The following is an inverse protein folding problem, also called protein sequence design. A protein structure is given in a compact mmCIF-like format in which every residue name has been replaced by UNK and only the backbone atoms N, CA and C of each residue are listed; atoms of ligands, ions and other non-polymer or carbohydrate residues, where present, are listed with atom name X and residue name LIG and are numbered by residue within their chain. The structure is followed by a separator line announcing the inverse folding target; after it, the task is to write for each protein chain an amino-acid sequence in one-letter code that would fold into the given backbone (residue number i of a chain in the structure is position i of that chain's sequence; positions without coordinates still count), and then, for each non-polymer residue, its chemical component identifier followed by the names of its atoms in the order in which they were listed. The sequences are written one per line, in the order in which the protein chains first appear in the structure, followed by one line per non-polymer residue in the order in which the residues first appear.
data_IF_488625199565
#
_entry.id   IF_488625199565
#
_cell.length_a   1.000
_cell.length_b   1.000
_cell.length_c   1.000
_cell.angle_alpha   90.00
_cell.angle_beta   90.00
_cell.angle_gamma   90.00
#
_symmetry.space_group_name_H-M   'P 1'
#
loop_
_entity.id
_entity.type
_entity.pdbx_description
1 polymer ?
#
# COMPACT_ATOMS: atom_id res chain seq x y z
N UNK A 1 18.87 -0.05 59.64
CA UNK A 1 19.12 1.69 59.67
C UNK A 1 19.57 1.63 58.40
N UNK A 2 18.65 2.31 57.91
CA UNK A 2 18.17 3.62 57.54
C UNK A 2 18.49 4.48 56.69
N UNK A 3 17.70 4.49 55.42
CA UNK A 3 17.46 5.57 55.03
C UNK A 3 18.42 6.57 54.13
N UNK A 4 17.95 7.40 53.00
CA UNK A 4 16.77 7.75 52.17
C UNK A 4 17.55 7.91 51.13
N UNK A 5 17.00 7.85 49.70
CA UNK A 5 16.28 8.49 49.05
C UNK A 5 15.58 9.86 48.41
N UNK A 6 15.40 10.11 47.32
CA UNK A 6 15.13 11.59 46.93
C UNK A 6 16.26 12.06 45.72
N UNK A 7 15.80 11.80 44.48
CA UNK A 7 14.97 12.53 43.79
C UNK A 7 15.24 13.09 42.68
N UNK A 8 14.89 13.53 41.66
CA UNK A 8 14.53 14.80 40.95
C UNK A 8 15.38 15.14 39.47
N UNK A 9 14.70 15.07 38.08
CA UNK A 9 14.42 15.76 37.32
C UNK A 9 15.77 16.07 36.46
N UNK A 10 15.81 15.05 35.09
CA UNK A 10 16.25 15.22 33.76
C UNK A 10 15.55 16.01 32.84
N UNK A 11 16.33 17.39 33.20
CA UNK A 11 15.98 18.72 32.62
C UNK A 11 16.63 18.57 31.02
N UNK A 12 15.17 18.28 29.78
CA UNK A 12 15.03 19.07 28.63
C UNK A 12 15.92 19.85 27.93
N UNK A 13 17.31 19.86 27.39
CA UNK A 13 18.33 20.71 26.61
C UNK A 13 17.09 21.14 25.56
N UNK A 14 17.03 21.85 25.27
CA UNK A 14 16.43 22.91 24.09
C UNK A 14 17.68 23.48 23.72
N UNK A 15 18.52 22.93 22.67
CA UNK A 15 19.42 23.58 22.41
C UNK A 15 19.54 24.25 20.91
N UNK A 16 19.71 25.60 21.51
CA UNK A 16 18.94 26.99 21.01
C UNK A 16 20.67 27.33 20.63
N UNK A 17 20.98 26.72 18.93
CA UNK A 17 22.77 27.32 18.23
C UNK A 17 22.16 28.85 18.11
N UNK A 18 22.65 29.59 18.42
CA UNK A 18 22.70 31.04 17.95
C UNK A 18 24.24 30.98 17.06
N UNK A 19 24.81 31.18 15.54
CA UNK A 19 25.58 30.90 14.96
C UNK A 19 26.25 32.55 14.95
N UNK A 20 26.86 33.40 15.35
CA UNK A 20 27.34 34.31 15.07
C UNK A 20 29.15 34.06 13.94
N UNK A 21 28.30 34.44 12.78
CA UNK A 21 28.94 34.67 11.45
C UNK A 21 30.10 35.49 11.36
N UNK A 22 31.12 35.72 11.33
CA UNK A 22 32.89 36.55 11.15
C UNK A 22 32.50 37.34 9.50
N UNK A 23 32.80 38.63 9.22
CA UNK A 23 32.39 39.32 8.00
C UNK A 23 33.63 39.15 7.31
N UNK A 24 33.01 38.18 5.97
CA UNK A 24 33.95 38.12 5.21
C UNK A 24 32.91 39.19 4.06
N UNK A 25 33.85 39.49 2.92
CA UNK A 25 33.15 40.48 1.88
C UNK A 25 32.07 39.35 1.23
N UNK A 26 30.31 38.87 1.38
CA UNK A 26 29.89 38.67 0.89
C UNK A 26 29.03 39.82 -0.37
N UNK A 27 29.52 38.92 -1.53
CA UNK A 27 28.73 39.64 -2.47
C UNK A 27 27.41 39.35 -2.10
N UNK A 28 26.10 39.92 -2.51
CA UNK A 28 24.79 39.54 -2.11
C UNK A 28 24.32 39.20 -2.95
N UNK A 29 24.01 37.63 -1.84
CA UNK A 29 23.61 36.34 -2.80
C UNK A 29 22.24 36.71 -3.20
N UNK A 30 22.01 36.22 -4.47
CA UNK A 30 20.64 35.97 -4.96
C UNK A 30 19.56 35.96 -4.42
N UNK A 31 18.28 36.70 -4.66
CA UNK A 31 17.20 36.43 -3.95
C UNK A 31 16.58 35.34 -5.27
N UNK A 32 15.95 33.86 -4.44
CA UNK A 32 15.09 33.65 -5.06
C UNK A 32 13.82 33.61 -4.85
N UNK A 33 13.30 32.81 -5.92
CA UNK A 33 11.80 32.44 -5.09
C UNK A 33 11.32 31.01 -4.99
N UNK A 34 10.49 30.61 -4.39
CA UNK A 34 10.22 29.50 -3.71
C UNK A 34 10.48 28.36 -4.92
N UNK A 35 10.20 28.40 -5.58
CA UNK A 35 9.86 27.89 -6.96
C UNK A 35 11.36 27.26 -7.43
N UNK A 36 12.22 28.64 -7.44
CA UNK A 36 13.72 28.15 -7.92
C UNK A 36 14.07 27.27 -6.79
N UNK A 37 13.91 27.79 -5.54
CA UNK A 37 14.72 26.55 -4.18
C UNK A 37 14.37 25.52 -4.59
N UNK A 38 12.90 25.57 -4.68
CA UNK A 38 12.37 23.82 -4.70
C UNK A 38 13.35 23.25 -6.04
N UNK A 39 13.65 23.98 -7.14
CA UNK A 39 14.23 23.27 -8.32
C UNK A 39 15.84 23.12 -8.02
N UNK A 40 16.67 23.87 -6.96
CA UNK A 40 17.77 23.42 -6.98
C UNK A 40 18.12 22.67 -5.57
N UNK A 41 16.75 22.36 -4.93
CA UNK A 41 17.16 21.90 -3.76
C UNK A 41 16.77 20.18 -4.19
N UNK A 42 15.85 19.95 -5.69
CA UNK A 42 15.35 18.75 -6.46
C UNK A 42 16.96 18.50 -7.14
N UNK A 43 17.74 19.52 -7.79
CA UNK A 43 18.68 19.04 -8.36
C UNK A 43 20.12 18.63 -7.57
N UNK A 44 19.91 19.26 -6.16
CA UNK A 44 21.10 19.28 -5.09
C UNK A 44 20.86 17.77 -4.79
N UNK A 45 19.42 17.17 -4.24
CA UNK A 45 19.30 15.82 -3.77
C UNK A 45 19.86 14.44 -4.91
N UNK A 46 19.20 14.96 -5.48
CA UNK A 46 19.72 13.93 -7.01
C UNK A 46 21.65 13.69 -6.93
N UNK A 47 22.25 14.84 -7.00
CA UNK A 47 23.49 14.79 -6.78
C UNK A 47 24.03 13.84 -5.21
N UNK A 48 23.42 14.51 -4.27
CA UNK A 48 23.61 13.53 -3.08
C UNK A 48 23.54 12.27 -3.23
N UNK A 49 22.66 11.33 -4.10
CA UNK A 49 22.01 10.14 -4.62
C UNK A 49 23.20 9.60 -5.55
N UNK A 50 23.63 9.62 -6.55
CA UNK A 50 24.18 9.70 -7.43
C UNK A 50 25.70 8.87 -6.71
N UNK A 51 26.35 10.42 -5.65
CA UNK A 51 27.19 9.85 -4.95
C UNK A 51 27.16 8.40 -3.68
N UNK A 52 26.06 7.79 -3.80
CA UNK A 52 25.99 6.52 -3.06
C UNK A 52 25.78 5.89 -3.79
N UNK A 53 25.52 5.90 -4.81
CA UNK A 53 25.58 5.00 -6.14
C UNK A 53 24.01 4.64 -6.17
N UNK A 54 23.04 5.63 -6.33
CA UNK A 54 22.03 5.64 -6.22
C UNK A 54 20.90 6.15 -7.50
N UNK A 55 19.88 5.71 -8.50
CA UNK A 55 19.47 6.83 -9.49
C UNK A 55 18.66 7.97 -9.47
N UNK A 56 18.79 8.53 -10.00
CA UNK A 56 18.16 9.90 -9.81
C UNK A 56 16.74 9.82 -9.58
N UNK A 57 15.80 10.61 -8.77
CA UNK A 57 14.71 10.61 -9.14
C UNK A 57 13.95 11.26 -10.12
N UNK A 58 12.51 10.72 -10.41
CA UNK A 58 11.82 11.37 -11.59
C UNK A 58 10.88 12.53 -10.55
N UNK A 59 10.98 14.01 -11.23
CA UNK A 59 10.47 14.99 -10.47
C UNK A 59 8.49 14.90 -10.90
N UNK A 60 7.95 14.84 -10.10
CA UNK A 60 6.78 14.36 -10.33
C UNK A 60 5.92 15.76 -9.88
N UNK A 61 5.00 16.26 -11.14
CA UNK A 61 4.42 17.88 -10.85
C UNK A 61 3.17 17.63 -9.84
N UNK A 62 2.52 16.25 -10.11
CA UNK A 62 1.36 16.18 -8.50
C UNK A 62 1.93 15.48 -7.37
N UNK A 63 3.13 15.56 -7.09
CA UNK A 63 3.85 15.51 -5.68
C UNK A 63 4.35 16.41 -5.41
N UNK A 64 4.81 17.45 -6.42
CA UNK A 64 5.18 19.24 -6.65
C UNK A 64 4.11 19.95 -5.56
N UNK A 65 2.65 19.63 -6.22
CA UNK A 65 1.25 20.11 -6.01
C UNK A 65 1.14 19.63 -4.53
N UNK A 66 0.94 18.61 -3.96
CA UNK A 66 0.97 17.80 -2.52
C UNK A 66 1.82 18.56 -1.59
N UNK A 67 3.18 18.22 -2.25
CA UNK A 67 4.43 18.85 -1.19
C UNK A 67 4.21 20.48 -0.73
N UNK A 68 3.90 21.26 -1.77
CA UNK A 68 3.25 22.68 -1.77
C UNK A 68 2.08 22.94 -0.87
N UNK A 69 1.37 21.80 -1.08
CA UNK A 69 -0.08 22.15 0.09
C UNK A 69 0.51 21.72 1.37
N UNK A 70 0.99 20.73 1.69
CA UNK A 70 1.13 19.87 2.79
C UNK A 70 2.28 21.11 3.57
N UNK A 71 3.47 22.32 2.88
CA UNK A 71 4.31 22.77 3.18
C UNK A 71 3.63 23.93 3.90
N UNK A 72 2.01 24.75 2.87
CA UNK A 72 1.49 26.00 2.96
C UNK A 72 0.77 25.83 4.24
N UNK A 73 0.37 24.27 4.40
CA UNK A 73 -0.68 24.12 5.56
C UNK A 73 0.19 24.23 7.12
N UNK A 74 1.04 24.58 6.94
CA UNK A 74 2.00 24.14 8.19
C UNK A 74 2.25 22.67 8.57
N UNK A 75 2.21 21.96 7.75
CA UNK A 75 2.11 20.03 7.94
C UNK A 75 0.84 19.64 8.61
N UNK A 76 -0.35 20.23 7.89
CA UNK A 76 -1.42 19.73 8.48
C UNK A 76 -1.88 18.74 7.95
N UNK A 77 -2.00 17.51 8.75
CA UNK A 77 -2.50 16.15 8.45
C UNK A 77 -3.48 16.21 7.23
N UNK A 78 -3.96 16.70 7.28
CA UNK A 78 -5.40 17.31 6.57
C UNK A 78 -5.32 16.57 4.86
N UNK A 79 -3.94 17.67 4.77
CA UNK A 79 -3.77 17.46 3.23
C UNK A 79 -2.63 16.15 2.82
N UNK A 80 -2.22 15.49 3.72
CA UNK A 80 -1.50 14.30 3.66
C UNK A 80 -3.12 13.01 2.79
N UNK A 81 -4.25 13.79 3.95
CA UNK A 81 -5.48 12.62 3.30
C UNK A 81 -5.94 12.80 2.42
N UNK A 82 -5.60 13.49 1.28
CA UNK A 82 -6.71 13.98 0.69
C UNK A 82 -5.90 13.67 -0.76
N UNK A 83 -4.79 13.34 -0.80
CA UNK A 83 -4.22 12.93 -2.53
C UNK A 83 -4.93 11.61 -2.29
N UNK A 84 -4.70 11.41 -3.73
CA UNK A 84 -5.37 10.09 -3.96
C UNK A 84 -3.56 9.25 -4.76
N UNK A 85 -2.72 9.63 -4.44
CA UNK A 85 -1.10 9.51 -4.46
C UNK A 85 -1.51 8.77 -2.79
N UNK A 86 -0.98 7.45 -3.13
CA UNK A 86 -0.67 6.53 -1.75
C UNK A 86 0.53 5.99 -1.86
N UNK A 87 1.46 6.16 -2.27
CA UNK A 87 2.85 6.08 -2.31
C UNK A 87 3.79 6.90 -1.30
N UNK A 88 3.52 7.49 -0.40
CA UNK A 88 4.18 8.72 0.31
C UNK A 88 4.56 8.44 1.02
N UNK A 89 6.22 8.73 1.25
CA UNK A 89 6.75 9.54 2.55
C UNK A 89 7.04 10.59 2.30
N UNK A 90 6.58 11.44 3.36
CA UNK A 90 6.55 12.49 2.97
C UNK A 90 8.14 13.04 4.39
N UNK A 91 9.36 13.71 3.78
CA UNK A 91 10.38 14.20 4.53
C UNK A 91 9.94 15.84 5.06
N UNK A 92 9.78 16.21 5.83
CA UNK A 92 9.60 17.66 6.02
C UNK A 92 10.23 18.25 7.45
N UNK A 93 10.29 19.74 7.43
CA UNK A 93 11.25 20.17 8.15
C UNK A 93 10.96 22.03 8.08
N UNK A 94 11.06 22.64 9.05
CA UNK A 94 11.12 23.93 8.87
C UNK A 94 12.29 25.21 9.80
N UNK A 95 12.21 26.18 9.14
CA UNK A 95 13.03 27.24 9.75
C UNK A 95 12.68 28.58 10.13
N UNK A 96 13.11 28.38 11.38
CA UNK A 96 12.08 30.12 11.67
C UNK A 96 12.98 31.44 11.92
N UNK A 97 13.31 32.12 11.26
CA UNK A 97 13.97 33.45 11.44
C UNK A 97 13.40 34.82 12.11
N UNK A 98 14.63 35.12 12.80
CA UNK A 98 13.89 36.62 13.81
C UNK A 98 14.23 37.65 13.18
N UNK A 99 13.24 38.86 12.67
CA UNK A 99 13.24 39.73 12.37
C UNK A 99 12.16 39.88 10.88
N UNK A 100 11.19 39.00 10.58
CA UNK A 100 10.05 39.14 9.86
C UNK A 100 10.07 38.61 8.42
N UNK A 101 9.57 38.63 7.20
CA UNK A 101 8.92 37.69 6.60
C UNK A 101 10.36 36.91 5.76
N UNK A 102 11.20 35.67 6.01
CA UNK A 102 12.46 35.34 5.27
C UNK A 102 12.07 35.17 3.61
N UNK A 103 13.61 35.78 3.45
CA UNK A 103 13.50 35.74 1.88
C UNK A 103 15.19 34.43 2.03
N UNK A 104 15.04 33.80 0.83
CA UNK A 104 15.51 32.47 0.42
C UNK A 104 16.40 33.00 -0.79
N UNK A 105 17.67 32.49 -0.74
CA UNK A 105 18.63 32.85 -1.30
C UNK A 105 19.35 31.71 -2.05
N UNK A 106 20.15 31.71 -2.87
CA UNK A 106 20.66 30.66 -3.53
C UNK A 106 21.55 29.95 -2.96
N UNK A 107 22.06 29.89 -1.16
CA UNK A 107 22.48 29.00 -0.67
C UNK A 107 21.43 28.18 0.16
N UNK A 108 20.25 28.62 0.03
CA UNK A 108 18.70 27.85 0.92
C UNK A 108 19.18 26.67 0.28
N UNK A 109 18.84 26.33 -0.85
CA UNK A 109 18.47 24.91 -1.27
C UNK A 109 19.98 24.25 -0.24
N UNK A 110 21.27 24.45 -0.92
CA UNK A 110 22.26 23.70 -0.08
C UNK A 110 21.98 23.53 1.39
N UNK A 111 22.10 24.29 2.39
CA UNK A 111 22.10 24.77 3.45
C UNK A 111 20.58 24.04 3.63
N UNK A 112 19.77 23.88 3.35
CA UNK A 112 18.43 22.94 3.17
C UNK A 112 18.84 21.18 3.24
N UNK A 113 19.66 20.99 1.88
CA UNK A 113 20.20 19.86 1.60
C UNK A 113 21.04 19.18 2.78
N UNK A 114 22.23 19.86 2.63
CA UNK A 114 22.88 19.75 4.23
C UNK A 114 22.33 19.46 5.76
N UNK A 115 21.47 20.08 5.87
CA UNK A 115 20.97 19.81 6.91
C UNK A 115 19.68 18.19 7.20
N UNK A 116 19.27 17.87 5.98
CA UNK A 116 19.02 16.76 6.04
C UNK A 116 19.73 15.77 5.42
N UNK A 117 21.00 16.11 5.26
CA UNK A 117 21.91 14.74 5.33
C UNK A 117 22.79 14.68 6.57
N UNK A 118 22.67 15.84 7.96
CA UNK A 118 22.80 15.83 9.02
C UNK A 118 22.10 14.79 10.02
N UNK A 119 20.98 15.14 9.55
CA UNK A 119 19.57 14.40 10.74
C UNK A 119 19.25 12.85 9.63
N UNK A 120 19.20 12.14 10.72
CA UNK A 120 19.38 10.52 10.61
C UNK A 120 18.21 10.24 9.58
N UNK A 121 17.04 10.37 10.09
CA UNK A 121 15.72 10.18 10.08
C UNK A 121 15.39 11.24 8.58
N UNK A 122 15.74 12.26 7.95
CA UNK A 122 16.04 12.95 6.93
C UNK A 122 16.50 12.64 5.68
N UNK A 123 17.90 12.04 6.30
CA UNK A 123 18.85 11.42 5.37
C UNK A 123 18.27 10.18 4.83
N UNK A 124 18.12 9.20 5.66
CA UNK A 124 17.18 8.14 5.48
C UNK A 124 16.26 7.68 4.15
N UNK A 125 15.54 9.18 4.36
CA UNK A 125 14.15 9.70 3.75
C UNK A 125 14.72 9.59 2.43
N UNK A 126 15.64 10.69 2.55
CA UNK A 126 16.20 11.48 0.97
C UNK A 126 16.86 10.56 0.00
N UNK A 127 17.60 9.29 1.17
CA UNK A 127 18.00 8.74 0.21
C UNK A 127 18.14 7.03 0.07
N UNK A 128 16.88 6.63 -0.02
CA UNK A 128 15.67 5.79 -0.15
C UNK A 128 16.24 4.93 -1.47
N UNK A 129 16.71 3.97 -1.39
CA UNK A 129 16.94 3.30 -2.79
C UNK A 129 15.68 3.00 -3.35
N UNK A 130 14.96 2.75 -2.89
CA UNK A 130 13.11 2.27 -3.62
C UNK A 130 12.43 3.49 -3.94
N UNK A 131 12.56 4.59 -3.71
CA UNK A 131 11.84 5.71 -4.08
C UNK A 131 12.20 6.11 -5.25
N UNK A 132 11.62 6.30 -6.31
CA UNK A 132 11.26 6.40 -7.83
C UNK A 132 11.40 7.74 -8.12
N UNK A 133 9.88 8.72 -7.50
CA UNK A 133 9.91 10.10 -7.97
C UNK A 133 9.81 10.84 -6.67
N UNK A 134 9.73 12.07 -7.07
CA UNK A 134 9.93 12.83 -6.22
C UNK A 134 8.97 14.10 -5.97
N UNK A 135 8.34 15.10 -5.39
CA UNK A 135 7.65 16.72 -5.75
C UNK A 135 8.32 16.98 -4.11
N UNK A 136 8.48 18.43 -4.45
CA UNK A 136 9.33 19.54 -3.74
C UNK A 136 7.99 20.51 -3.51
N UNK A 137 8.49 20.82 -1.87
CA UNK A 137 6.81 21.97 -1.84
C UNK A 137 7.56 23.12 -0.80
N UNK A 138 7.73 24.52 -0.90
CA UNK A 138 8.53 25.46 0.19
C UNK A 138 7.40 26.44 0.26
N UNK A 139 6.94 26.88 1.66
CA UNK A 139 6.49 27.87 2.19
C UNK A 139 6.63 28.51 2.79
N UNK A 140 6.42 30.56 2.94
CA UNK A 140 7.43 31.23 3.55
C UNK A 140 5.56 31.31 4.42
N UNK A 141 5.76 30.88 5.48
CA UNK A 141 4.35 31.68 6.49
C UNK A 141 4.63 32.09 7.59
N UNK A 142 4.36 33.36 7.79
CA UNK A 142 5.01 33.84 8.93
C UNK A 142 6.39 34.59 8.91
N UNK A 143 6.80 33.89 9.98
CA UNK A 143 8.35 34.07 9.86
C UNK A 143 9.18 32.93 9.65
N UNK A 144 8.25 31.99 8.95
CA UNK A 144 9.40 30.38 9.01
C UNK A 144 8.87 29.78 7.59
N UNK A 145 10.01 29.14 7.08
CA UNK A 145 9.88 28.25 6.11
C UNK A 145 9.92 26.80 6.02
N UNK A 146 8.67 26.55 5.37
CA UNK A 146 8.22 25.38 5.52
C UNK A 146 8.49 24.46 4.43
N UNK A 147 9.35 23.52 4.42
CA UNK A 147 9.81 22.22 3.11
C UNK A 147 9.18 21.11 3.68
N UNK A 148 8.70 20.84 2.75
CA UNK A 148 8.55 19.49 2.08
C UNK A 148 9.19 18.11 1.09
N UNK A 149 9.59 17.44 1.02
CA UNK A 149 9.62 16.65 -0.18
C UNK A 149 8.99 15.25 0.07
N UNK A 150 8.22 15.46 -0.87
CA UNK A 150 7.27 13.51 -0.97
C UNK A 150 8.29 13.11 -1.52
N UNK A 151 7.83 11.47 -1.61
CA UNK A 151 8.47 10.67 -2.59
C UNK A 151 7.28 9.39 -2.73
N UNK A 152 7.23 9.75 -4.49
CA UNK A 152 6.55 7.96 -5.08
C UNK A 152 7.17 6.36 -3.81
N UNK A 153 7.12 6.07 -2.81
CA UNK A 153 7.22 4.99 -2.22
C UNK A 153 6.25 4.42 -1.95
N UNK A 154 6.51 2.71 -1.69
CA UNK A 154 5.17 2.11 -0.77
C UNK A 154 5.81 1.87 0.50
N UNK A 155 5.07 2.98 1.06
CA UNK A 155 5.40 3.10 2.47
C UNK A 155 4.64 1.90 3.42
N UNK A 156 4.79 0.44 2.87
CA UNK A 156 4.50 -0.45 3.66
C UNK A 156 5.31 -1.17 3.81
N UNK A 157 5.90 -1.96 5.15
CA UNK A 157 6.62 -2.88 6.19
C UNK A 157 6.09 -4.07 5.59
N UNK A 158 7.36 -5.41 5.28
CA UNK A 158 6.65 -6.75 5.19
C UNK A 158 6.78 -7.32 6.64
N UNK A 159 7.25 -8.59 6.28
CA UNK A 159 6.96 -9.07 7.78
C UNK A 159 8.65 -8.93 9.18
N UNK A 160 9.38 -8.38 8.22
CA UNK A 160 10.49 -7.97 9.15
C UNK A 160 10.78 -6.14 9.76
N UNK A 161 9.63 -5.56 8.89
CA UNK A 161 9.59 -4.55 9.17
C UNK A 161 10.50 -3.50 8.12
N UNK A 162 10.89 -4.05 7.15
CA UNK A 162 11.66 -3.75 5.65
C UNK A 162 10.54 -3.04 5.19
N UNK A 163 10.84 -1.74 4.21
CA UNK A 163 10.02 -1.58 3.38
C UNK A 163 10.22 -2.71 2.07
N UNK A 164 8.28 -3.00 1.81
CA UNK A 164 8.36 -3.81 0.84
C UNK A 164 8.90 -2.72 -0.45
N UNK A 165 9.57 -3.60 -1.54
CA UNK A 165 10.21 -3.07 -2.66
C UNK A 165 9.47 -4.01 -4.12
N UNK A 166 8.58 -3.17 -4.86
CA UNK A 166 8.26 -4.47 -5.94
C UNK A 166 8.91 -3.78 -6.56
N UNK A 167 9.11 -4.91 -7.95
CA UNK A 167 9.68 -4.86 -9.29
C UNK A 167 8.55 -4.24 -10.40
N UNK A 168 8.68 -3.34 -10.84
CA UNK A 168 7.87 -2.59 -12.02
C UNK A 168 8.55 -3.09 -13.86
N UNK A 169 7.82 -2.84 -14.26
CA UNK A 169 7.89 -3.57 -15.76
C UNK A 169 7.44 -2.74 -16.95
N UNK A 170 8.15 -1.61 -16.91
CA UNK A 170 8.11 -0.13 -17.92
C UNK A 170 7.12 -0.78 -19.23
N UNK A 171 7.44 -2.05 -19.55
CA UNK A 171 6.81 -2.56 -20.69
C UNK A 171 6.04 -3.31 -20.06
N UNK A 172 5.33 -3.44 -19.40
CA UNK A 172 4.45 -4.44 -18.89
C UNK A 172 2.67 -3.77 -19.69
N UNK A 173 1.61 -4.44 -19.58
CA UNK A 173 0.78 -4.38 -20.52
C UNK A 173 -0.56 -4.43 -19.17
N UNK A 174 -1.88 -4.04 -19.47
CA UNK A 174 -2.80 -4.09 -19.28
C UNK A 174 -3.53 -5.88 -19.45
N UNK A 175 -3.80 -7.39 -18.84
CA UNK A 175 -3.97 -8.08 -19.80
C UNK A 175 -5.60 -8.57 -20.01
N UNK A 176 -5.73 -9.00 -20.76
CA UNK A 176 -7.23 -9.75 -20.53
C UNK A 176 -8.07 -10.70 -19.76
N UNK A 177 -9.36 -10.84 -19.25
CA UNK A 177 -9.19 -11.44 -18.16
C UNK A 177 -8.74 -13.37 -18.42
N UNK A 178 -9.08 -13.28 -19.70
CA UNK A 178 -8.61 -14.77 -20.05
C UNK A 178 -6.82 -15.05 -19.99
N UNK A 179 -6.04 -13.77 -20.31
CA UNK A 179 -4.69 -13.71 -19.88
C UNK A 179 -4.26 -14.22 -18.35
N UNK A 180 -4.90 -13.26 -17.63
CA UNK A 180 -4.89 -12.83 -16.56
C UNK A 180 -5.26 -14.02 -15.69
N UNK A 181 -6.19 -14.81 -15.78
CA UNK A 181 -6.41 -16.10 -15.58
C UNK A 181 -5.42 -17.05 -15.73
N UNK A 182 -5.39 -17.17 -16.59
CA UNK A 182 -4.25 -18.24 -17.40
C UNK A 182 -2.85 -18.32 -16.67
N UNK A 183 -2.63 -16.77 -16.35
CA UNK A 183 -1.03 -16.50 -16.14
C UNK A 183 -1.30 -16.52 -14.40
N UNK A 184 -2.48 -16.44 -13.58
CA UNK A 184 -2.66 -16.78 -11.93
C UNK A 184 -2.45 -18.13 -12.26
N UNK A 185 -3.23 -18.98 -12.73
CA UNK A 185 -3.41 -20.67 -12.64
C UNK A 185 -2.33 -21.12 -12.81
N UNK A 186 -0.76 -20.34 -13.46
CA UNK A 186 0.26 -21.28 -13.35
C UNK A 186 1.09 -20.86 -12.43
N UNK A 187 0.80 -19.47 -11.72
CA UNK A 187 2.12 -19.10 -11.01
C UNK A 187 1.63 -20.03 -9.63
N UNK A 188 3.25 -19.87 -9.06
CA UNK A 188 3.01 -21.06 -7.52
C UNK A 188 2.98 -20.13 -6.60
N UNK A 189 2.53 -18.42 -6.83
CA UNK A 189 2.39 -17.75 -5.30
C UNK A 189 1.63 -18.66 -4.03
N UNK A 190 0.25 -19.17 -4.76
CA UNK A 190 -0.44 -19.71 -3.33
C UNK A 190 -0.50 -21.23 -3.03
N UNK A 191 0.81 -21.86 -4.06
CA UNK A 191 1.24 -23.06 -3.08
C UNK A 191 1.94 -22.61 -2.13
N UNK A 192 2.56 -21.23 -1.88
CA UNK A 192 3.35 -21.11 -0.32
C UNK A 192 2.11 -20.93 0.66
N UNK A 193 3.04 -21.59 1.79
CA UNK A 193 2.49 -22.01 3.19
C UNK A 193 2.19 -19.97 4.08
N UNK A 194 1.41 -19.74 3.96
CA UNK A 194 1.12 -18.64 4.94
C UNK A 194 2.24 -19.02 6.79
N UNK A 195 2.77 -18.05 6.83
CA UNK A 195 4.23 -18.10 7.48
C UNK A 195 3.95 -17.00 8.71
N UNK A 196 3.29 -16.70 9.81
CA UNK A 196 3.37 -15.48 10.64
C UNK A 196 4.85 -15.53 10.91
N UNK A 197 4.99 -14.33 10.95
CA UNK A 197 6.60 -13.05 10.90
C UNK A 197 7.75 -13.91 9.94
N UNK A 198 7.03 -14.42 8.58
CA UNK A 198 8.17 -15.11 7.63
C UNK A 198 7.53 -14.61 6.58
N UNK A 199 6.27 -14.89 5.95
CA UNK A 199 5.91 -15.21 4.42
C UNK A 199 4.23 -14.80 5.33
N UNK A 200 3.51 -13.29 5.24
CA UNK A 200 2.57 -13.36 5.20
C UNK A 200 2.02 -11.89 4.12
N UNK A 201 0.71 -11.91 3.97
CA UNK A 201 0.22 -11.40 3.20
C UNK A 201 0.78 -10.65 2.37
N UNK A 202 1.73 -9.24 2.55
CA UNK A 202 2.52 -8.91 1.90
C UNK A 202 3.52 -9.17 0.74
N UNK A 203 4.14 -10.71 1.77
CA UNK A 203 4.66 -11.70 0.70
C UNK A 203 4.38 -11.79 -0.34
N UNK A 204 2.85 -12.94 0.08
CA UNK A 204 2.16 -12.84 -1.29
C UNK A 204 2.03 -12.23 -2.42
N UNK A 205 1.74 -10.89 -2.16
CA UNK A 205 0.99 -9.96 -2.75
C UNK A 205 2.36 -8.97 -3.51
N UNK A 206 3.98 -9.04 -3.06
CA UNK A 206 5.06 -8.69 -3.92
C UNK A 206 5.13 -9.84 -4.23
N UNK A 207 5.21 -10.85 -4.28
CA UNK A 207 5.27 -12.39 -5.21
C UNK A 207 5.05 -12.20 -6.44
N UNK A 208 3.33 -12.25 -6.16
CA UNK A 208 2.58 -12.01 -7.08
C UNK A 208 2.86 -11.14 -8.41
N UNK A 209 2.89 -9.86 -7.42
CA UNK A 209 2.99 -8.28 -8.69
C UNK A 209 4.41 -9.02 -9.14
N UNK A 210 5.77 -9.55 -8.63
CA UNK A 210 6.99 -9.05 -9.10
C UNK A 210 6.51 -10.13 -10.80
N UNK A 211 6.16 -11.40 -10.42
CA UNK A 211 5.81 -12.33 -11.13
C UNK A 211 5.09 -12.15 -12.42
N UNK A 212 3.96 -11.36 -12.55
CA UNK A 212 3.29 -10.41 -12.98
C UNK A 212 3.81 -9.37 -13.88
N UNK A 213 4.85 -8.94 -13.54
CA UNK A 213 5.66 -7.75 -13.87
C UNK A 213 6.84 -8.37 -14.78
N UNK A 214 7.51 -9.45 -14.57
CA UNK A 214 8.15 -10.23 -15.37
C UNK A 214 7.37 -10.83 -16.66
N UNK A 215 6.12 -11.30 -16.25
CA UNK A 215 5.41 -11.68 -17.31
C UNK A 215 4.82 -10.98 -18.32
N UNK A 216 5.74 -9.29 -18.00
CA UNK A 216 4.83 -8.74 -18.85
C UNK A 216 3.21 -8.36 -18.81
N UNK A 217 2.26 -8.53 -17.50
CA UNK A 217 1.41 -8.25 -17.03
C UNK A 217 1.49 -7.51 -16.24
N UNK A 218 0.65 -6.22 -16.38
CA UNK A 218 0.93 -4.41 -15.51
C UNK A 218 -0.06 -5.07 -14.39
N UNK A 219 0.41 -5.29 -13.20
CA UNK A 219 0.08 -5.42 -11.81
C UNK A 219 -0.10 -4.33 -11.10
N UNK A 220 -0.70 -3.88 -9.54
CA UNK A 220 -0.55 -3.30 -9.21
C UNK A 220 -0.77 -3.89 -7.50
N UNK A 221 -0.29 -3.60 -6.73
CA UNK A 221 -0.63 -4.01 -4.90
C UNK A 221 -1.76 -3.11 -4.93
N UNK A 222 -2.21 -3.84 -3.63
CA UNK A 222 -3.07 -3.33 -2.64
C UNK A 222 -2.99 -3.82 -1.71
N UNK A 223 -3.65 -2.37 -0.68
CA UNK A 223 -3.26 -2.93 0.81
C UNK A 223 -4.71 -2.33 1.22
N UNK A 224 -5.30 -3.08 2.05
CA UNK A 224 -6.58 -2.90 2.31
C UNK A 224 -6.80 -2.67 4.27
N UNK A 225 -7.69 -1.99 4.86
CA UNK A 225 -8.25 -1.74 6.56
C UNK A 225 -9.24 -2.43 6.40
N UNK A 226 -9.25 -2.68 7.31
CA UNK A 226 -10.29 -3.18 8.12
C UNK A 226 -10.58 -2.82 9.77
N UNK A 227 -12.28 -2.86 9.96
CA UNK A 227 -12.39 -2.45 10.97
C UNK A 227 -11.81 -2.86 12.14
N UNK A 228 -11.91 -3.93 12.24
CA UNK A 228 -11.67 -4.85 13.05
C UNK A 228 -10.46 -5.54 12.50
N UNK A 229 -8.97 -6.19 13.40
CA UNK A 229 -8.14 -6.98 12.94
C UNK A 229 -6.84 -5.80 11.89
N UNK A 230 -5.82 -7.17 11.97
CA UNK A 230 -4.88 -6.51 11.36
C UNK A 230 -5.03 -6.37 9.25
N UNK A 231 -4.86 -5.63 9.11
CA UNK A 231 -5.11 -5.25 7.43
C UNK A 231 -4.80 -6.66 6.43
N UNK A 232 -4.87 -6.07 5.12
CA UNK A 232 -4.77 -7.00 4.41
C UNK A 232 -3.68 -6.88 2.84
N UNK A 233 -3.18 -7.36 2.28
CA UNK A 233 -2.32 -7.32 1.04
C UNK A 233 -2.60 -8.21 -0.13
N UNK A 234 -3.11 -7.74 -1.23
CA UNK A 234 -3.36 -8.55 -2.20
C UNK A 234 -3.24 -7.83 -3.64
N UNK A 235 -3.45 -8.12 -5.16
CA UNK A 235 -3.50 -7.34 -5.86
C UNK A 235 -4.48 -6.80 -6.88
N UNK A 236 -3.82 -5.90 -7.63
CA UNK A 236 -5.19 -5.46 -8.39
C UNK A 236 -4.81 -5.69 -10.07
N UNK A 237 -5.39 -5.58 -10.91
CA UNK A 237 -4.93 -5.64 -12.37
C UNK A 237 -6.69 -5.27 -13.44
N UNK A 238 -5.68 -4.39 -14.01
CA UNK A 238 -6.83 -3.82 -14.95
C UNK A 238 -7.22 -4.32 -16.62
N UNK A 239 -7.81 -5.39 -16.39
CA UNK A 239 -8.16 -5.91 -17.60
C UNK A 239 -9.07 -5.37 -18.45
N UNK A 240 -8.29 -5.19 -19.74
CA UNK A 240 -8.98 -4.77 -21.08
C UNK A 240 -10.67 -5.05 -21.30
N UNK A 241 -11.37 -6.13 -20.98
CA UNK A 241 -12.39 -7.23 -21.34
C UNK A 241 -13.46 -6.88 -20.14
N UNK A 242 -12.98 -6.65 -18.92
CA UNK A 242 -13.45 -6.94 -17.75
C UNK A 242 -13.49 -5.99 -16.53
N UNK A 243 -12.61 -5.02 -16.99
CA UNK A 243 -12.54 -3.56 -16.14
C UNK A 243 -11.34 -3.86 -14.82
N UNK A 244 -10.77 -3.31 -13.65
CA UNK A 244 -10.37 -3.77 -12.48
C UNK A 244 -10.68 -5.37 -12.32
N UNK A 245 -9.99 -6.13 -11.35
CA UNK A 245 -10.03 -6.79 -10.80
C UNK A 245 -9.18 -7.72 -9.94
N UNK A 246 -9.21 -7.72 -9.08
CA UNK A 246 -8.62 -8.16 -7.42
C UNK A 246 -8.16 -9.40 -7.25
N UNK A 247 -6.99 -9.78 -6.90
CA UNK A 247 -6.31 -11.50 -7.02
C UNK A 247 -5.96 -11.74 -5.67
N UNK A 248 -6.59 -12.57 -4.79
CA UNK A 248 -5.89 -12.93 -3.80
C UNK A 248 -4.88 -14.38 -3.53
N UNK A 249 -4.16 -14.46 -3.93
CA UNK A 249 -2.99 -15.58 -4.26
C UNK A 249 -2.67 -15.57 -2.48
N UNK A 250 -3.04 -15.71 -1.66
CA UNK A 250 -2.52 -15.98 -0.07
C UNK A 250 -3.29 -17.63 -0.08
N UNK A 251 -2.00 -18.43 0.22
CA UNK A 251 -2.15 -19.75 0.38
C UNK A 251 -2.34 -19.90 1.83
N UNK A 252 -2.60 -21.67 1.74
CA UNK A 252 -2.85 -22.00 2.89
C UNK A 252 -2.60 -21.44 4.43
N UNK A 253 -3.22 -21.04 5.32
CA UNK A 253 -2.86 -20.87 6.81
C UNK A 253 -3.61 -19.53 7.27
N UNK A 254 -3.63 -18.89 6.65
CA UNK A 254 -4.17 -17.60 6.60
C UNK A 254 -6.26 -17.62 7.14
N UNK A 255 -6.38 -17.92 5.81
CA UNK A 255 -8.31 -17.96 5.52
C UNK A 255 -8.64 -19.47 5.79
N UNK A 256 -10.00 -19.25 6.37
CA UNK A 256 -11.10 -20.28 6.85
C UNK A 256 -11.88 -20.50 5.63
N UNK A 257 -11.41 -21.96 4.78
CA UNK A 257 -12.53 -22.19 4.09
C UNK A 257 -13.65 -23.19 4.86
N UNK A 258 -14.93 -23.15 4.39
CA UNK A 258 -15.75 -23.93 4.47
C UNK A 258 -16.28 -24.64 3.90
N UNK A 259 -15.98 -26.21 3.39
CA UNK A 259 -16.20 -26.80 2.47
C UNK A 259 -17.59 -27.07 2.20
N UNK A 260 -18.52 -27.18 1.18
CA UNK A 260 -19.33 -27.52 0.55
C UNK A 260 -19.07 -28.96 0.48
N UNK A 261 -20.41 -29.50 0.58
CA UNK A 261 -20.98 -30.74 0.81
C UNK A 261 -20.67 -32.05 -0.85
N UNK A 262 -19.80 -32.67 -0.08
CA UNK A 262 -19.15 -33.51 -1.70
C UNK A 262 -19.87 -34.60 -1.28
N UNK A 263 -20.40 -34.73 -2.28
CA UNK A 263 -21.67 -36.06 -2.87
C UNK A 263 -20.88 -37.03 -2.87
N UNK A 264 -19.94 -37.04 -3.72
CA UNK A 264 -19.14 -38.01 -4.51
C UNK A 264 -17.83 -38.24 -3.97
N UNK A 265 -16.81 -37.66 -2.72
CA UNK A 265 -15.77 -37.90 -2.23
C UNK A 265 -14.86 -37.55 -3.16
N UNK A 266 -14.75 -36.84 -4.12
CA UNK A 266 -13.30 -36.26 -4.73
C UNK A 266 -12.67 -35.00 -4.38
N UNK A 267 -11.26 -35.54 -4.51
CA UNK A 267 -10.19 -34.58 -4.45
C UNK A 267 -10.53 -33.05 -3.98
N UNK A 268 -9.77 -33.30 -2.94
CA UNK A 268 -9.33 -32.26 -1.64
C UNK A 268 -7.98 -31.14 -2.31
N UNK A 269 -7.47 -31.00 -3.60
CA UNK A 269 -6.98 -30.22 -3.59
C UNK A 269 -7.68 -29.02 -3.59
N UNK A 270 -7.43 -28.12 -2.70
CA UNK A 270 -7.88 -26.62 -2.64
C UNK A 270 -7.01 -25.87 -3.41
N UNK A 271 -7.41 -25.10 -4.03
CA UNK A 271 -6.43 -23.97 -5.23
C UNK A 271 -6.75 -22.81 -4.46
N UNK A 272 -5.86 -22.08 -4.09
CA UNK A 272 -5.89 -20.87 -3.22
C UNK A 272 -5.67 -19.37 -4.19
N UNK A 273 -5.92 -19.75 -5.30
CA UNK A 273 -6.04 -18.12 -6.04
C UNK A 273 -7.49 -18.04 -5.93
N UNK A 274 -7.72 -16.76 -5.76
CA UNK A 274 -8.93 -16.11 -5.40
C UNK A 274 -9.09 -14.98 -6.07
N UNK A 275 -10.75 -14.66 -6.16
CA UNK A 275 -11.32 -13.44 -6.80
C UNK A 275 -11.41 -12.86 -5.63
N UNK A 276 -11.32 -11.59 -5.48
CA UNK A 276 -11.00 -10.90 -3.81
C UNK A 276 -12.22 -9.67 -4.83
N UNK A 277 -13.49 -9.41 -3.51
CA UNK A 277 -14.41 -8.45 -3.80
C UNK A 277 -14.26 -7.34 -2.95
N UNK A 278 -14.02 -6.46 -3.06
CA UNK A 278 -13.74 -5.11 -2.10
C UNK A 278 -14.28 -4.09 -2.21
N UNK A 279 -15.34 -3.33 -1.36
CA UNK A 279 -16.05 -2.46 -1.02
C UNK A 279 -16.07 -1.75 0.36
N UNK A 280 -15.76 -0.18 0.27
CA UNK A 280 -15.67 0.31 1.61
C UNK A 280 -17.31 -0.04 2.11
N UNK A 281 -17.15 -0.40 3.62
CA UNK A 281 -18.14 -0.38 4.01
C UNK A 281 -19.12 -2.03 4.25
N UNK A 282 -18.36 -2.87 3.21
CA UNK A 282 -18.96 -4.13 3.00
C UNK A 282 -17.61 -5.62 3.45
N UNK A 283 -18.23 -6.23 3.34
CA UNK A 283 -17.25 -7.61 4.18
C UNK A 283 -16.77 -7.53 3.00
N UNK A 284 -15.12 -8.02 3.08
CA UNK A 284 -13.92 -8.43 2.36
C UNK A 284 -14.14 -9.88 1.74
N UNK A 285 -14.96 -10.00 0.68
CA UNK A 285 -15.79 -11.40 -0.52
C UNK A 285 -14.30 -11.70 -0.99
N UNK A 286 -14.71 -13.53 -1.09
CA UNK A 286 -13.48 -14.42 -1.27
C UNK A 286 -14.15 -15.42 -2.50
N UNK A 287 -14.15 -15.13 -3.79
CA UNK A 287 -14.71 -16.42 -4.84
C UNK A 287 -13.14 -17.07 -5.49
N UNK A 288 -13.20 -18.54 -5.16
CA UNK A 288 -12.20 -19.03 -6.25
C UNK A 288 -12.22 -18.92 -7.39
N UNK A 289 -11.01 -18.37 -7.84
CA UNK A 289 -10.67 -17.95 -9.07
C UNK A 289 -11.41 -18.39 -10.34
N UNK A 290 -11.88 -19.55 -10.51
CA UNK A 290 -12.16 -20.67 -11.29
C UNK A 290 -13.97 -20.48 -11.23
N UNK A 291 -14.27 -19.94 -10.59
CA UNK A 291 -15.90 -19.59 -10.27
C UNK A 291 -16.18 -18.32 -10.48
N UNK A 292 -15.40 -17.31 -10.14
CA UNK A 292 -15.56 -16.23 -10.51
C UNK A 292 -15.61 -15.89 -11.91
N UNK A 293 -17.10 -15.13 -12.14
CA UNK A 293 -17.65 -15.17 -13.68
C UNK A 293 -18.32 -13.29 -13.96
N UNK A 294 -18.47 -12.26 -12.69
CA UNK A 294 -17.65 -10.77 -12.75
C UNK A 294 -17.07 -10.54 -11.81
N UNK A 295 -16.79 -8.89 -11.61
CA UNK A 295 -16.31 -8.31 -10.90
C UNK A 295 -16.37 -7.56 -9.66
N UNK A 296 -17.93 -7.18 -9.95
CA UNK A 296 -18.39 -6.72 -9.15
C UNK A 296 -19.03 -6.80 -7.80
N UNK A 297 -18.89 -5.81 -6.67
CA UNK A 297 -19.31 -6.24 -5.55
C UNK A 297 -21.05 -6.87 -5.43
N UNK A 298 -21.78 -6.56 -6.35
CA UNK A 298 -22.55 -7.08 -5.85
C UNK A 298 -23.44 -8.77 -6.79
N UNK A 299 -22.01 -8.78 -7.50
CA UNK A 299 -22.09 -10.49 -7.63
C UNK A 299 -21.84 -11.07 -6.87
N UNK A 300 -20.88 -10.45 -5.92
CA UNK A 300 -20.56 -11.18 -4.56
C UNK A 300 -21.37 -11.60 -3.65
N UNK A 301 -22.44 -10.54 -3.88
CA UNK A 301 -23.30 -10.63 -2.17
C UNK A 301 -24.48 -11.47 -3.32
N UNK A 302 -24.95 -11.95 -4.63
CA UNK A 302 -25.43 -12.97 -5.15
C UNK A 302 -24.84 -14.43 -5.11
N UNK A 303 -23.96 -14.29 -5.25
CA UNK A 303 -23.18 -15.47 -5.10
C UNK A 303 -23.49 -15.78 -3.54
N UNK A 304 -23.04 -15.09 -2.56
CA UNK A 304 -23.17 -15.00 -0.94
C UNK A 304 -24.12 -15.99 -0.64
N UNK A 305 -25.43 -15.24 -1.22
CA UNK A 305 -26.88 -15.74 -1.43
C UNK A 305 -27.61 -16.71 -1.52
N UNK A 306 -26.67 -17.30 -2.82
CA UNK A 306 -26.78 -18.89 -3.70
C UNK A 306 -26.21 -19.44 -2.65
N UNK A 307 -25.06 -19.64 -1.43
CA UNK A 307 -24.26 -20.36 -0.65
C UNK A 307 -25.15 -20.85 0.36
N UNK A 308 -25.81 -19.37 0.51
CA UNK A 308 -26.85 -19.61 2.33
C UNK A 308 -27.85 -20.32 1.88
N UNK A 309 -28.85 -20.44 0.54
CA UNK A 309 -29.80 -21.19 0.09
C UNK A 309 -28.98 -22.71 0.42
N UNK A 310 -27.68 -22.81 -0.73
CA UNK A 310 -27.03 -23.90 0.01
C UNK A 310 -26.87 -24.42 1.18
N UNK A 311 -26.95 -24.19 1.96
CA UNK A 311 -26.30 -24.57 3.14
C UNK A 311 -27.99 -24.99 3.78
N UNK A 312 -28.58 -24.00 3.46
CA UNK A 312 -29.99 -24.21 4.18
C UNK A 312 -30.80 -25.83 3.59
N UNK A 313 -30.39 -26.04 2.33
CA UNK A 313 -30.67 -26.73 1.32
C UNK A 313 -30.07 -28.56 1.98
N UNK A 314 -28.27 -28.07 2.03
CA UNK A 314 -27.67 -29.22 2.47
C UNK A 314 -28.50 -29.67 3.80
N UNK A 315 -28.93 -28.68 4.72
CA UNK A 315 -29.16 -29.52 6.04
C UNK A 315 -30.67 -29.86 5.77
N UNK A 316 -31.39 -30.00 5.48
CA UNK A 316 -32.32 -30.39 4.73
C UNK A 316 -32.73 -31.75 4.26
N UNK A 317 -31.30 -32.11 3.53
CA UNK A 317 -30.82 -33.23 2.89
C UNK A 317 -30.34 -34.07 3.77
N UNK A 318 -29.58 -33.53 4.78
CA UNK A 318 -28.85 -34.46 5.78
C UNK A 318 -30.35 -35.10 6.88
N UNK A 319 -31.27 -34.36 6.79
CA UNK A 319 -32.17 -34.72 7.94
C UNK A 319 -33.27 -35.63 7.50
N UNK A 320 -33.21 -35.52 6.22
CA UNK A 320 -34.63 -35.87 5.45
C UNK A 320 -34.90 -37.22 5.63
N UNK A 321 -35.72 -38.07 5.39
CA UNK A 321 -35.51 -39.86 4.86
C UNK A 321 -36.48 -39.86 4.10
N UNK A 322 -37.05 -39.02 3.11
CA UNK A 322 -38.51 -39.12 2.14
C UNK A 322 -37.68 -39.14 0.77
N UNK A 323 -37.39 -40.56 0.19
CA UNK A 323 -36.51 -40.81 -0.87
C UNK A 323 -37.13 -39.69 -2.50
N UNK A 324 -38.11 -39.44 -2.57
CA UNK A 324 -38.52 -38.37 -3.61
C UNK A 324 -37.99 -37.11 -3.34
N UNK A 325 -38.28 -36.48 -1.82
CA UNK A 325 -37.23 -35.23 -1.47
C UNK A 325 -35.66 -35.21 -1.41
N UNK A 326 -35.32 -36.14 -1.16
CA UNK A 326 -33.67 -36.54 -1.58
C UNK A 326 -33.39 -36.55 -2.67
N UNK A 327 -33.81 -37.11 -4.05
CA UNK A 327 -33.58 -37.31 -5.00
C UNK A 327 -33.43 -35.68 -5.77
N UNK A 328 -34.62 -34.95 -5.21
CA UNK A 328 -34.84 -33.85 -5.96
C UNK A 328 -34.07 -32.47 -4.96
N UNK A 329 -33.74 -32.57 -3.53
CA UNK A 329 -32.53 -32.02 -2.67
C UNK A 329 -30.94 -32.47 -3.53
N UNK A 330 -30.72 -33.52 -3.92
CA UNK A 330 -29.54 -34.09 -4.45
C UNK A 330 -28.86 -33.50 -5.88
N UNK A 331 -30.15 -33.48 -6.84
CA UNK A 331 -30.34 -32.91 -7.70
C UNK A 331 -30.08 -31.09 -8.21
N UNK A 332 -30.55 -30.74 -7.28
CA UNK A 332 -30.74 -28.92 -6.90
C UNK A 332 -29.19 -28.61 -6.07
N UNK A 333 -28.65 -29.25 -5.32
CA UNK A 333 -27.40 -29.53 -4.21
C UNK A 333 -26.19 -29.60 -5.52
N UNK A 334 -26.37 -30.80 -6.31
CA UNK A 334 -25.25 -30.68 -7.38
C UNK A 334 -24.88 -29.73 -8.35
N UNK A 335 -26.53 -29.43 -8.86
CA UNK A 335 -26.52 -28.29 -9.60
C UNK A 335 -25.67 -26.97 -9.29
N UNK A 336 -26.03 -26.42 -7.73
CA UNK A 336 -25.80 -25.32 -7.07
C UNK A 336 -24.12 -25.33 -6.87
N UNK A 337 -23.77 -26.84 -6.63
CA UNK A 337 -22.12 -27.21 -6.36
C UNK A 337 -21.59 -26.36 -7.42
N UNK A 338 -21.82 -27.25 -8.38
CA UNK A 338 -21.43 -26.80 -9.83
C UNK A 338 -21.27 -25.37 -10.57
N UNK A 339 -21.90 -24.57 -9.45
CA UNK A 339 -21.90 -23.07 -9.82
C UNK A 339 -21.01 -22.11 -8.84
N UNK A 340 -21.37 -22.48 -7.68
CA UNK A 340 -20.52 -22.15 -6.37
C UNK A 340 -19.45 -22.46 -5.70
N UNK A 341 -18.70 -23.28 -6.42
CA UNK A 341 -17.49 -24.48 -6.25
C UNK A 341 -17.47 -25.32 -5.25
N UNK A 342 -15.98 -26.09 -4.47
CA UNK A 342 -15.96 -26.72 -3.23
C UNK A 342 -15.81 -26.33 -2.42
N UNK A 343 -15.59 -24.76 -2.25
CA UNK A 343 -15.34 -24.27 -0.83
C UNK A 343 -15.78 -22.84 -0.78
N UNK A 344 -16.18 -22.09 0.23
CA UNK A 344 -16.16 -20.73 0.66
C UNK A 344 -15.33 -20.17 1.33
N UNK A 345 -14.83 -19.24 1.24
CA UNK A 345 -13.94 -18.90 2.20
C UNK A 345 -14.49 -17.82 3.29
N UNK A 346 -14.06 -17.95 4.38
CA UNK A 346 -14.60 -17.33 5.18
C UNK A 346 -14.15 -15.35 5.20
N UNK A 347 -14.71 -14.26 5.25
CA UNK A 347 -15.06 -12.90 5.07
C UNK A 347 -13.37 -12.54 6.24
N UNK A 348 -12.41 -12.13 5.59
CA UNK A 348 -11.20 -11.40 6.88
C UNK A 348 -11.54 -10.48 7.50
N UNK A 349 -13.10 -9.49 7.25
CA UNK A 349 -13.34 -8.13 7.80
C UNK A 349 -14.37 -7.26 7.59
N UNK A 350 -14.67 -6.45 7.43
CA UNK A 350 -15.24 -5.50 6.86
C UNK A 350 -14.63 -4.18 6.31
N UNK A 351 -14.29 -3.79 4.97
CA UNK A 351 -13.24 -2.53 4.75
C UNK A 351 -13.44 -1.20 5.18
N UNK A 352 -12.81 -0.91 5.54
CA UNK A 352 -12.68 0.36 6.09
C UNK A 352 -12.07 1.36 5.43
N UNK A 353 -11.02 1.29 4.48
CA UNK A 353 -10.16 1.51 3.23
C UNK A 353 -9.66 0.75 2.89
N UNK A 354 -9.04 0.89 1.34
CA UNK A 354 -8.18 0.12 0.49
C UNK A 354 -7.35 1.22 -0.28
N UNK A 355 -5.93 0.88 -0.75
CA UNK A 355 -5.49 1.65 -1.57
C UNK A 355 -5.01 0.96 -2.80
N UNK A 356 -5.18 1.13 -4.09
CA UNK A 356 -4.51 0.20 -5.00
C UNK A 356 -3.61 1.38 -5.76
N UNK A 357 -2.13 0.31 -5.70
CA UNK A 357 -0.55 0.79 -5.98
C UNK A 357 0.13 0.12 -7.28
N UNK A 358 0.03 1.19 -8.45
CA UNK A 358 0.13 1.10 -9.57
C UNK A 358 1.67 1.00 -10.00
#
# INVERSE_FOLDING_TARGET
MSQRAISGIACLVVIVVSLVLLSSCVTPSAILTVAEVEGEIYRQVNEERQKVGLTDLDRDPALDELARQYSASEFSKAVEQSSELVYLLCNSWRVTYSGGAPKVHEETAREQVDYCLENNDLRQAMLRSDARATGLGVAIVGDTVYYAQVFDVLNVADEHGDPVRLYENAQSRDPSWEQLRGFVLNDDTDEQPYILNSFVCTSFATMLHDSAEAAGIRAAYVSVDFGDGPGHALNAFNTTDQGLVYIDSTGQGLNTATSGMTLDGQDTTMDYDKVAYVAIGNEYGLISLDRASAFDYEFYEQWRQQWEDYKAKARIYEQTSDPAELRTLREELEAQASILGKYRWDPMGTVTNFYVHW
#
